data_IF_816028726910
#
_entry.id   IF_816028726910
#
_cell.length_a   1.000
_cell.length_b   1.000
_cell.length_c   1.000
_cell.angle_alpha   90.00
_cell.angle_beta   90.00
_cell.angle_gamma   90.00
#
_symmetry.space_group_name_H-M   'P 1'
#
loop_
_entity.id
_entity.type
_entity.pdbx_description
1 polymer ?
#
# COMPACT_ATOMS: atom_id res chain seq x y z
N UNK A 1 29.56 -5.05 -35.44
CA UNK A 1 29.61 -6.51 -34.51
C UNK A 1 29.55 -5.75 -33.24
N UNK A 2 28.39 -5.26 -32.52
CA UNK A 2 27.83 -4.87 -31.80
C UNK A 2 27.56 -6.14 -30.29
N UNK A 3 29.18 -6.01 -29.69
CA UNK A 3 28.80 -7.02 -28.43
C UNK A 3 27.38 -6.14 -27.68
N UNK A 4 26.43 -7.06 -27.63
CA UNK A 4 25.57 -6.99 -26.63
C UNK A 4 26.17 -7.45 -25.51
N UNK A 5 26.49 -5.52 -24.52
CA UNK A 5 26.73 -6.14 -23.13
C UNK A 5 26.12 -6.33 -22.91
N UNK A 6 25.83 -7.38 -20.97
CA UNK A 6 25.06 -7.14 -20.32
C UNK A 6 23.64 -6.23 -20.15
N UNK A 7 24.00 -5.57 -20.55
CA UNK A 7 22.99 -3.91 -20.67
C UNK A 7 21.75 -3.60 -22.02
N UNK A 8 22.42 -4.77 -22.72
CA UNK A 8 21.35 -4.59 -24.16
C UNK A 8 20.30 -5.77 -24.17
N UNK A 9 20.45 -6.77 -22.79
CA UNK A 9 19.46 -7.71 -22.67
C UNK A 9 18.27 -7.40 -22.40
N UNK A 10 17.14 -7.52 -23.19
CA UNK A 10 15.95 -7.06 -22.84
C UNK A 10 15.17 -7.23 -21.54
N UNK A 11 14.92 -6.54 -20.42
CA UNK A 11 14.99 -6.32 -19.27
C UNK A 11 13.62 -5.85 -19.15
N UNK A 12 12.60 -7.02 -18.15
CA UNK A 12 11.48 -6.54 -17.59
C UNK A 12 11.50 -4.98 -16.96
N UNK A 13 10.94 -3.61 -16.64
CA UNK A 13 11.29 -2.58 -16.09
C UNK A 13 9.80 -2.72 -15.86
N UNK A 14 9.43 -1.46 -14.25
CA UNK A 14 8.45 -1.17 -14.38
C UNK A 14 7.89 0.06 -14.74
N UNK A 15 6.65 0.27 -15.27
CA UNK A 15 5.91 1.73 -15.82
C UNK A 15 4.57 1.85 -14.98
N UNK A 16 4.37 3.12 -15.04
CA UNK A 16 3.04 3.03 -14.54
C UNK A 16 1.93 3.63 -15.57
N UNK A 17 0.87 3.44 -15.75
CA UNK A 17 -0.45 3.26 -16.71
C UNK A 17 -1.37 4.03 -15.80
N UNK A 18 -1.72 5.21 -16.98
CA UNK A 18 -2.92 5.85 -16.60
C UNK A 18 -4.30 5.35 -16.97
N UNK A 19 -5.44 5.04 -16.18
CA UNK A 19 -6.27 4.60 -16.66
C UNK A 19 -7.95 5.24 -15.63
N UNK A 20 -8.70 5.08 -15.99
CA UNK A 20 -10.03 5.88 -15.43
C UNK A 20 -10.26 5.88 -13.58
N UNK A 21 -10.33 6.09 -12.91
CA UNK A 21 -10.52 6.35 -11.39
C UNK A 21 -11.52 5.03 -10.98
N UNK A 22 -11.39 4.55 -10.49
CA UNK A 22 -12.31 3.16 -10.14
C UNK A 22 -12.06 2.02 -11.23
N UNK A 23 -11.79 1.87 -12.31
CA UNK A 23 -11.44 0.94 -13.43
C UNK A 23 -10.23 0.21 -13.28
N UNK A 24 -9.25 0.34 -12.04
CA UNK A 24 -7.97 -0.74 -12.43
C UNK A 24 -8.19 -1.77 -12.15
N UNK A 25 -8.82 -2.14 -11.30
CA UNK A 25 -8.95 -3.57 -11.24
C UNK A 25 -9.67 -4.09 -12.77
N UNK A 26 -10.59 -3.88 -12.95
CA UNK A 26 -10.67 -4.00 -14.36
C UNK A 26 -9.92 -3.96 -15.41
N UNK A 27 -9.21 -3.06 -15.63
CA UNK A 27 -8.22 -3.31 -17.01
C UNK A 27 -6.97 -3.69 -16.29
N UNK A 28 -6.96 -3.57 -15.37
CA UNK A 28 -5.92 -4.88 -15.10
C UNK A 28 -6.09 -6.10 -15.24
N UNK A 29 -7.25 -6.83 -14.78
CA UNK A 29 -8.44 -8.17 -15.59
C UNK A 29 -8.15 -8.11 -17.04
N UNK A 30 -8.45 -7.33 -17.66
CA UNK A 30 -8.54 -6.70 -19.28
C UNK A 30 -6.84 -7.23 -19.58
N UNK A 31 -6.61 -6.87 -19.17
CA UNK A 31 -4.58 -6.65 -19.68
C UNK A 31 -3.87 -8.27 -19.16
N UNK A 32 -4.32 -8.74 -18.19
CA UNK A 32 -3.90 -10.06 -17.89
C UNK A 32 -4.89 -11.07 -18.98
N UNK A 33 -5.71 -10.88 -19.74
CA UNK A 33 -6.27 -11.81 -20.85
C UNK A 33 -5.76 -11.48 -21.86
N UNK A 34 -5.58 -10.33 -22.45
CA UNK A 34 -5.35 -9.48 -23.49
C UNK A 34 -3.79 -10.52 -23.77
N UNK A 35 -2.77 -10.46 -22.15
CA UNK A 35 -1.77 -10.79 -22.66
C UNK A 35 -1.53 -12.03 -23.12
N UNK A 36 -1.79 -12.99 -21.95
CA UNK A 36 -1.96 -14.56 -22.23
C UNK A 36 -2.83 -14.71 -23.36
N UNK A 37 -3.68 -13.74 -24.44
CA UNK A 37 -4.02 -14.34 -25.33
C UNK A 37 -2.74 -13.90 -26.52
N UNK A 38 -2.00 -13.51 -26.20
CA UNK A 38 -1.03 -12.80 -27.05
C UNK A 38 0.04 -13.58 -26.99
N UNK A 39 1.11 -13.33 -28.07
CA UNK A 39 2.44 -14.12 -28.10
C UNK A 39 3.50 -13.68 -27.33
N UNK A 40 3.23 -12.46 -26.83
CA UNK A 40 3.85 -11.21 -26.18
C UNK A 40 4.38 -12.00 -24.98
N UNK A 41 3.25 -12.74 -23.84
CA UNK A 41 3.11 -12.77 -22.40
C UNK A 41 4.43 -13.10 -22.13
N UNK A 42 5.27 -13.59 -22.33
CA UNK A 42 6.85 -13.95 -21.86
C UNK A 42 7.50 -12.45 -21.46
N UNK A 43 7.20 -11.39 -22.16
CA UNK A 43 7.49 -10.19 -21.69
C UNK A 43 6.93 -9.45 -20.68
N UNK A 44 6.19 -9.59 -20.52
CA UNK A 44 5.26 -9.30 -19.09
C UNK A 44 5.30 -10.09 -17.99
N UNK A 45 5.29 -9.40 -17.05
CA UNK A 45 5.76 -9.62 -15.85
C UNK A 45 4.34 -9.58 -14.68
N UNK A 46 4.34 -8.83 -13.72
CA UNK A 46 3.48 -8.46 -13.03
C UNK A 46 2.38 -7.08 -13.03
N UNK A 47 0.97 -7.27 -12.97
CA UNK A 47 0.45 -6.18 -13.20
C UNK A 47 -0.18 -5.44 -11.69
N UNK A 48 -0.07 -4.99 -11.23
CA UNK A 48 -0.27 -3.96 -9.88
C UNK A 48 -1.29 -3.04 -9.60
N UNK A 49 -2.23 -3.49 -9.07
CA UNK A 49 -3.04 -1.88 -8.33
C UNK A 49 -2.26 -1.91 -7.13
N UNK A 50 -1.61 -0.68 -7.06
CA UNK A 50 -1.19 0.01 -5.41
C UNK A 50 -2.08 -0.19 -4.47
N UNK A 51 -2.14 -0.84 -3.52
CA UNK A 51 -3.18 -0.79 -2.85
C UNK A 51 -2.71 -0.68 -1.05
N UNK A 52 -2.98 -0.24 -0.61
CA UNK A 52 -2.41 -0.09 1.20
C UNK A 52 -4.10 -0.67 2.10
N UNK A 53 -3.62 -1.38 3.10
CA UNK A 53 -4.97 -1.67 4.10
C UNK A 53 -4.90 -1.10 5.01
N UNK A 54 -5.64 -0.73 5.85
CA UNK A 54 -5.56 0.30 7.12
C UNK A 54 -6.79 0.15 7.78
N UNK A 55 -6.38 0.36 9.42
CA UNK A 55 -7.28 -0.24 10.27
C UNK A 55 -8.08 1.25 10.58
N UNK A 56 -9.43 1.29 10.87
CA UNK A 56 -10.78 1.97 10.93
C UNK A 56 -10.89 1.77 12.03
N UNK A 57 -11.18 2.82 13.09
CA UNK A 57 -12.25 2.42 14.21
C UNK A 57 -13.77 3.17 14.15
N UNK A 58 -14.70 2.35 13.52
CA UNK A 58 -15.90 2.79 13.25
C UNK A 58 -17.11 1.96 14.18
N UNK A 59 -17.86 2.95 15.01
CA UNK A 59 -18.68 2.71 15.60
C UNK A 59 -18.00 2.07 16.62
N UNK A 60 -17.09 2.60 17.10
CA UNK A 60 -16.57 1.43 18.31
C UNK A 60 -16.10 0.00 17.96
N UNK A 61 -16.10 -0.77 16.62
CA UNK A 61 -15.77 -1.85 15.92
C UNK A 61 -14.10 -1.30 14.91
N UNK A 62 -12.87 -2.44 15.10
CA UNK A 62 -12.50 -2.50 14.40
C UNK A 62 -12.51 -2.97 12.48
N UNK A 63 -12.14 -1.76 11.94
CA UNK A 63 -12.50 -2.06 10.09
C UNK A 63 -11.73 -2.12 9.93
N UNK A 64 -11.06 -3.30 9.00
CA UNK A 64 -10.03 -3.06 7.89
C UNK A 64 -10.43 -2.50 6.51
N UNK A 65 -10.25 -1.21 6.10
CA UNK A 65 -10.32 -0.89 4.92
C UNK A 65 -9.43 -0.76 3.98
N UNK A 66 -9.43 -0.97 2.81
CA UNK A 66 -8.69 -0.99 1.69
C UNK A 66 -8.76 0.33 0.97
N UNK A 67 -7.43 0.92 0.70
CA UNK A 67 -7.39 1.98 -0.23
C UNK A 67 -6.24 1.79 -1.46
N UNK A 68 -6.78 2.94 -2.33
CA UNK A 68 -5.41 2.84 -3.29
C UNK A 68 -4.32 3.84 -3.13
N UNK A 69 -3.26 3.44 -3.16
CA UNK A 69 -1.79 4.39 -3.15
C UNK A 69 -2.03 5.51 -4.17
N UNK A 70 -2.10 5.01 -5.16
CA UNK A 70 -2.39 5.93 -6.59
C UNK A 70 -4.00 5.74 -7.58
N UNK A 71 -4.82 6.39 -7.09
CA UNK A 71 -5.84 6.01 -7.39
C UNK A 71 -5.74 6.70 -9.15
N UNK A 72 -6.12 5.31 -10.16
CA UNK A 72 -6.13 5.63 -11.53
C UNK A 72 -4.73 5.65 -11.76
N UNK A 73 -4.45 4.72 -11.49
CA UNK A 73 -2.98 4.14 -12.44
C UNK A 73 -2.87 2.67 -11.62
N UNK A 74 -2.10 1.92 -12.62
CA UNK A 74 -1.62 0.60 -12.81
C UNK A 74 0.18 0.54 -12.78
N UNK A 75 0.70 -0.33 -12.59
CA UNK A 75 1.88 -0.85 -12.17
C UNK A 75 1.99 -1.50 -13.40
N UNK A 76 3.18 -1.95 -13.81
CA UNK A 76 3.30 -3.15 -14.73
C UNK A 76 4.45 -3.51 -15.32
N UNK A 77 4.87 -4.58 -14.94
CA UNK A 77 6.14 -4.64 -15.33
C UNK A 77 6.47 -5.45 -16.75
N UNK A 78 7.55 -5.35 -17.50
CA UNK A 78 6.99 -5.70 -19.06
C UNK A 78 8.80 -4.68 -19.30
N UNK A 79 8.67 -5.43 -20.56
CA UNK A 79 9.92 -5.38 -21.79
C UNK A 79 9.28 -4.13 -22.59
N UNK A 80 9.96 -2.85 -22.69
CA UNK A 80 8.97 -1.90 -23.37
C UNK A 80 9.60 -2.06 -24.68
N UNK A 81 8.63 -2.36 -25.26
CA UNK A 81 8.84 -2.27 -27.21
C UNK A 81 7.68 -1.47 -28.01
N UNK A 82 7.96 -1.16 -29.35
CA UNK A 82 6.59 -0.86 -29.80
C UNK A 82 5.23 -1.71 -29.81
N UNK A 83 5.80 -3.24 -29.96
CA UNK A 83 4.74 -4.41 -29.56
C UNK A 83 4.13 -4.22 -28.39
N UNK A 84 4.72 -4.43 -27.53
CA UNK A 84 4.39 -4.39 -25.90
C UNK A 84 3.56 -2.90 -25.77
N UNK A 85 4.34 -1.82 -25.79
CA UNK A 85 3.57 -1.00 -25.58
C UNK A 85 2.01 -0.52 -26.44
N UNK A 86 2.04 -0.79 -27.97
CA UNK A 86 0.97 -0.99 -28.60
C UNK A 86 -0.41 -1.85 -28.03
N UNK A 87 -0.17 -2.80 -27.65
CA UNK A 87 -1.08 -3.96 -27.39
C UNK A 87 -1.24 -3.58 -25.60
N UNK A 88 -0.40 -2.90 -24.76
CA UNK A 88 -1.23 -1.65 -23.55
C UNK A 88 -1.85 -0.81 -23.72
N UNK A 89 -1.60 0.00 -24.84
CA UNK A 89 -2.28 1.34 -25.00
C UNK A 89 -3.60 0.81 -25.72
N UNK A 90 -3.82 -0.53 -26.53
CA UNK A 90 -4.86 -0.61 -27.04
C UNK A 90 -5.98 -1.32 -26.17
N UNK A 91 -5.45 -1.77 -24.86
CA UNK A 91 -6.34 -2.45 -24.28
C UNK A 91 -7.63 -1.48 -23.75
N UNK A 92 -8.52 -1.75 -23.68
CA UNK A 92 -9.74 -0.74 -23.37
C UNK A 92 -9.77 -0.37 -21.73
N UNK A 93 -9.97 0.95 -21.29
CA UNK A 93 -9.58 0.97 -20.65
C UNK A 93 -8.46 1.88 -20.09
N UNK A 94 -7.14 1.59 -20.52
CA UNK A 94 -5.98 2.37 -20.68
C UNK A 94 -5.99 3.54 -21.26
N UNK A 95 -5.11 4.57 -20.88
CA UNK A 95 -5.22 6.06 -21.23
C UNK A 95 -3.84 6.21 -21.66
N UNK A 96 -2.99 6.32 -21.02
CA UNK A 96 -1.64 6.13 -21.68
C UNK A 96 -0.34 5.70 -20.05
N UNK A 97 0.71 5.73 -21.12
CA UNK A 97 2.01 5.36 -20.22
C UNK A 97 1.97 6.51 -19.37
N UNK A 98 2.86 6.28 -18.26
CA UNK A 98 3.12 7.76 -17.67
C UNK A 98 4.88 8.19 -18.23
N UNK A 99 5.10 9.25 -18.63
CA UNK A 99 6.40 9.43 -19.71
C UNK A 99 6.39 10.86 -19.79
N UNK A 100 7.88 10.68 -20.79
CA UNK A 100 8.50 12.26 -21.42
C UNK A 100 7.83 12.18 -22.47
N UNK A 101 7.95 13.25 -23.28
CA UNK A 101 7.47 13.18 -25.08
C UNK A 101 8.75 12.66 -25.69
N UNK A 102 9.23 12.06 -25.07
CA UNK A 102 10.21 11.08 -25.54
C UNK A 102 9.71 9.37 -25.33
N UNK A 103 8.64 9.61 -24.79
CA UNK A 103 7.96 7.81 -24.53
C UNK A 103 7.53 7.64 -23.40
N UNK A 104 7.46 6.31 -22.56
CA UNK A 104 7.00 6.10 -21.33
C UNK A 104 8.85 5.69 -20.65
N UNK A 105 8.33 6.34 -19.35
CA UNK A 105 9.48 6.62 -18.31
C UNK A 105 9.17 5.41 -17.98
N UNK A 106 10.95 4.04 -16.97
CA UNK A 106 10.62 3.20 -15.95
C UNK A 106 10.40 4.43 -14.83
N UNK A 107 10.03 3.29 -13.66
CA UNK A 107 10.09 3.57 -12.73
C UNK A 107 11.07 3.39 -11.75
N UNK A 108 11.59 4.27 -10.84
CA UNK A 108 12.95 3.95 -10.32
C UNK A 108 12.72 2.62 -9.38
N UNK A 109 13.36 2.01 -9.19
CA UNK A 109 13.86 0.87 -8.84
C UNK A 109 13.55 0.85 -7.36
N UNK A 110 13.87 2.07 -6.58
CA UNK A 110 13.73 2.54 -5.23
C UNK A 110 12.23 2.74 -4.61
N UNK A 111 11.36 3.25 -6.31
CA UNK A 111 10.63 3.62 -5.48
C UNK A 111 9.44 2.59 -5.58
N UNK A 112 9.71 1.59 -6.41
CA UNK A 112 9.02 0.49 -6.46
C UNK A 112 9.27 -0.91 -5.64
N UNK A 113 10.16 -0.58 -5.35
CA UNK A 113 10.86 -1.51 -3.65
C UNK A 113 10.00 -0.99 -2.69
N UNK A 114 9.96 0.52 -2.64
CA UNK A 114 8.97 1.21 -1.35
C UNK A 114 7.27 0.56 -1.73
N UNK A 115 6.89 0.92 -2.89
CA UNK A 115 5.16 0.22 -3.48
C UNK A 115 5.13 -1.30 -2.91
N UNK A 116 5.88 -1.89 -3.37
CA UNK A 116 5.78 -3.54 -3.39
C UNK A 116 5.73 -3.61 -1.65
N UNK A 117 7.11 -3.12 -0.52
CA UNK A 117 7.20 -3.50 0.67
C UNK A 117 6.12 -2.85 1.31
N UNK A 118 4.88 -1.49 0.79
CA UNK A 118 3.81 -1.63 1.40
C UNK A 118 2.65 -2.24 1.24
N UNK A 119 2.96 -2.99 -0.25
CA UNK A 119 1.84 -3.71 -0.07
C UNK A 119 1.57 -5.23 0.32
N UNK A 120 3.12 -5.22 0.23
CA UNK A 120 3.47 -6.61 1.08
C UNK A 120 3.44 -6.71 2.57
N UNK A 121 3.39 -5.59 2.83
CA UNK A 121 2.85 -4.98 4.34
C UNK A 121 1.54 -5.45 4.39
N UNK A 122 0.76 -6.50 4.61
CA UNK A 122 -0.55 -6.52 4.93
C UNK A 122 -0.41 -6.31 6.50
N UNK A 123 -1.54 -5.18 7.16
CA UNK A 123 -1.36 -5.51 8.67
C UNK A 123 -1.50 -6.86 8.78
N UNK A 124 -0.51 -7.98 8.95
CA UNK A 124 -1.15 -8.88 9.76
C UNK A 124 -1.86 -9.30 10.48
N UNK A 125 -2.48 -9.81 10.70
CA UNK A 125 -4.00 -9.89 12.19
C UNK A 125 -2.68 -10.37 12.96
N UNK A 126 -1.37 -10.79 12.75
CA UNK A 126 -0.49 -11.83 13.60
C UNK A 126 0.38 -10.38 14.54
N UNK A 127 0.72 -9.13 13.90
CA UNK A 127 1.32 -7.65 14.44
C UNK A 127 0.88 -6.43 13.92
N UNK A 128 0.15 -6.05 14.27
CA UNK A 128 0.23 -4.13 14.37
C UNK A 128 1.15 -3.79 14.58
N UNK A 129 1.41 -2.78 13.64
CA UNK A 129 3.05 -2.43 14.46
C UNK A 129 2.79 -1.81 15.45
N UNK A 130 3.56 -1.92 16.62
CA UNK A 130 3.09 -1.05 17.79
C UNK A 130 3.23 0.32 17.75
N UNK A 131 2.66 0.96 17.84
CA UNK A 131 3.23 2.66 17.80
C UNK A 131 4.07 3.06 19.09
N UNK A 132 3.02 2.39 20.18
CA UNK A 132 3.22 2.86 21.23
C UNK A 132 4.64 2.39 22.05
N UNK A 133 5.25 2.11 23.29
CA UNK A 133 6.30 1.46 23.64
C UNK A 133 5.75 2.24 25.08
N UNK A 134 6.15 0.63 26.55
CA UNK A 134 6.01 0.96 27.49
C UNK A 134 6.66 2.50 28.09
N UNK A 135 5.95 3.15 28.69
CA UNK A 135 6.54 4.37 29.54
C UNK A 135 6.27 5.73 28.82
N UNK A 136 5.68 5.40 27.52
CA UNK A 136 5.33 6.37 26.81
C UNK A 136 4.07 7.22 27.10
N UNK A 137 4.03 8.32 27.11
CA UNK A 137 3.02 9.59 27.08
C UNK A 137 1.70 9.51 25.90
N UNK A 138 0.96 8.97 26.18
CA UNK A 138 -0.28 9.37 25.84
C UNK A 138 -1.66 10.03 25.96
N UNK A 139 -2.85 10.31 25.10
CA UNK A 139 -3.37 10.99 25.43
C UNK A 139 -4.91 10.29 24.97
N UNK A 140 -5.62 9.71 25.64
CA UNK A 140 -7.52 9.06 25.52
C UNK A 140 -7.92 10.03 24.45
N UNK A 141 -8.30 9.60 23.12
CA UNK A 141 -8.68 10.41 22.62
C UNK A 141 -10.48 10.09 22.15
N UNK A 142 -10.89 8.76 22.54
CA UNK A 142 -12.06 8.19 22.43
C UNK A 142 -12.84 7.25 23.63
N UNK A 143 -13.43 7.61 23.88
CA UNK A 143 -14.35 6.28 24.92
C UNK A 143 -14.68 7.32 26.28
N UNK A 144 -15.44 6.74 27.09
CA UNK A 144 -15.26 7.52 28.66
C UNK A 144 -13.91 7.92 28.76
N UNK A 145 -12.85 7.85 28.91
CA UNK A 145 -11.88 8.50 29.25
C UNK A 145 -11.05 9.47 28.24
N UNK A 146 -11.89 10.16 27.39
CA UNK A 146 -11.78 11.03 26.65
C UNK A 146 -10.51 12.12 27.42
N UNK A 147 -9.76 12.48 26.37
CA UNK A 147 -9.40 14.08 27.59
C UNK A 147 -8.35 13.90 28.33
N UNK A 148 -8.01 12.37 28.60
CA UNK A 148 -7.32 12.09 30.36
C UNK A 148 -5.95 12.03 29.28
N UNK A 149 -5.15 12.08 30.06
CA UNK A 149 -3.29 12.10 29.98
C UNK A 149 -3.19 10.81 30.66
N UNK A 150 -2.22 9.61 30.45
CA UNK A 150 -2.01 8.56 31.15
C UNK A 150 -0.15 8.10 30.28
N UNK A 151 0.27 7.38 31.01
CA UNK A 151 1.46 6.47 30.61
C UNK A 151 0.93 5.21 30.44
N UNK A 152 1.83 4.52 29.46
CA UNK A 152 1.71 3.48 28.89
C UNK A 152 2.50 2.61 29.75
N UNK A 153 1.27 1.42 30.44
CA UNK A 153 1.86 0.44 31.51
C UNK A 153 2.34 -0.43 30.96
N UNK A 154 1.55 -1.13 29.69
CA UNK A 154 1.64 -2.50 29.14
C UNK A 154 1.10 -2.56 27.84
N UNK A 155 1.67 -3.24 26.87
CA UNK A 155 1.19 -2.99 25.37
C UNK A 155 0.67 -4.65 24.40
N UNK A 156 -0.20 -4.94 24.61
CA UNK A 156 -0.88 -6.07 23.97
C UNK A 156 -1.17 -6.12 22.27
N UNK A 157 0.19 -6.31 21.65
CA UNK A 157 -0.06 -6.28 20.23
C UNK A 157 -0.52 -7.25 19.63
N UNK A 158 -1.00 -8.44 20.53
CA UNK A 158 -1.79 -9.78 19.96
C UNK A 158 -3.46 -8.77 19.69
N UNK A 159 -3.84 -8.49 20.49
CA UNK A 159 -5.18 -7.67 20.44
C UNK A 159 -5.46 -6.56 20.68
N UNK A 160 -4.61 -5.55 19.94
CA UNK A 160 -4.36 -4.41 19.66
C UNK A 160 -4.61 -3.16 20.40
N UNK A 161 -3.99 -3.49 21.75
CA UNK A 161 -4.73 -3.17 22.99
C UNK A 161 -3.38 -2.81 23.83
N UNK A 162 -3.83 -1.79 24.30
CA UNK A 162 -2.78 -0.52 25.57
C UNK A 162 -3.37 -0.35 26.27
N UNK A 163 -2.65 -1.40 27.95
CA UNK A 163 -2.87 -0.58 29.32
C UNK A 163 -2.51 1.04 29.57
N UNK A 164 -2.92 1.64 29.50
CA UNK A 164 -2.51 2.98 30.31
C UNK A 164 -3.01 3.46 31.28
N UNK A 165 -1.74 4.13 32.29
CA UNK A 165 -1.94 4.43 33.67
C UNK A 165 -2.28 5.89 33.47
N UNK A 166 -3.65 6.23 33.88
CA UNK A 166 -4.22 7.15 33.98
C UNK A 166 -4.58 7.91 35.55
N UNK A 167 -4.32 8.82 35.38
CA UNK A 167 -4.67 9.36 36.75
C UNK A 167 -6.37 10.46 36.78
N UNK A 168 -7.27 9.35 37.78
CA UNK A 168 -8.18 9.89 37.50
C UNK A 168 -8.69 10.06 39.33
N UNK A 169 -9.01 11.47 39.54
CA UNK A 169 -9.32 12.00 41.03
C UNK A 169 -8.37 11.50 41.84
N UNK A 170 -6.71 12.19 41.28
CA UNK A 170 -5.68 11.90 42.17
C UNK A 170 -4.89 10.38 42.09
N UNK A 171 -5.78 9.26 41.36
CA UNK A 171 -4.95 8.13 41.35
C UNK A 171 -5.08 7.52 40.34
N UNK A 172 -3.93 7.03 39.88
CA UNK A 172 -3.71 5.70 39.08
C UNK A 172 -4.66 4.70 38.84
N UNK A 173 -5.29 4.73 37.55
CA UNK A 173 -6.13 3.42 37.60
C UNK A 173 -5.45 3.30 35.82
N UNK A 174 -5.47 1.88 36.05
CA UNK A 174 -4.93 0.88 34.78
C UNK A 174 -6.71 1.25 33.85
N UNK A 175 -6.42 1.66 32.73
CA UNK A 175 -7.46 1.59 31.78
C UNK A 175 -7.23 0.78 30.28
N UNK A 176 -7.96 -0.43 29.99
CA UNK A 176 -7.62 -0.87 29.11
C UNK A 176 -8.32 -0.23 27.85
N UNK A 177 -7.31 0.18 26.42
CA UNK A 177 -7.97 1.05 25.38
C UNK A 177 -7.12 0.06 23.94
N UNK A 178 -7.82 0.94 23.37
CA UNK A 178 -7.57 0.22 21.57
C UNK A 178 -6.34 1.12 21.13
N UNK A 179 -5.66 0.94 20.54
CA UNK A 179 -4.62 1.54 19.75
C UNK A 179 -4.97 2.97 19.47
N UNK A 180 -6.44 2.45 18.51
CA UNK A 180 -6.68 3.90 18.20
C UNK A 180 -7.54 4.75 19.07
N UNK A 181 -8.07 4.04 20.14
CA UNK A 181 -8.36 5.00 20.89
C UNK A 181 -7.11 5.71 21.83
N UNK A 182 -6.13 6.25 21.72
CA UNK A 182 -5.10 6.68 22.35
C UNK A 182 -4.17 7.55 21.18
N UNK A 183 -3.48 8.68 21.44
CA UNK A 183 -2.82 9.31 20.41
C UNK A 183 -1.26 10.11 21.35
N UNK A 184 -0.31 9.98 20.89
CA UNK A 184 1.40 10.12 21.38
C UNK A 184 0.82 11.90 21.45
N UNK A 185 1.71 12.59 22.46
CA UNK A 185 1.39 12.98 23.18
C UNK A 185 2.57 13.95 23.24
#
# INVERSE_FOLDING_TARGET
LGWLQGSDLPVKLWYAIHTYSGHEFKVRDKLLKTIANSDLDDRFGQIIVATEEFVEMKDGKRKTSERKLFPGYLLIEMEMDDQTRFLVTNTQGVSAFIGTTSGPQPLLQEDIDRILGRIERKPSKERPEIPYQVGEQVRVIDGPFSGFQGLIDEVDAERGKVKVMVSIFGRATPVELDFLQVEST
#
